data_IF_729744393430
#
_entry.id   IF_729744393430
#
_cell.length_a   1.000
_cell.length_b   1.000
_cell.length_c   1.000
_cell.angle_alpha   90.00
_cell.angle_beta   90.00
_cell.angle_gamma   90.00
#
_symmetry.space_group_name_H-M   'P 1'
#
loop_
_entity.id
_entity.type
_entity.pdbx_description
1 polymer ?
#
# COMPACT_ATOMS: atom_id res chain seq x y z
N UNK A 1 2.36 -46.83 -2.21
CA UNK A 1 0.97 -46.72 -2.35
C UNK A 1 1.24 -45.36 -4.16
N UNK A 2 0.85 -46.39 -5.40
CA UNK A 2 1.55 -45.77 -6.52
C UNK A 2 0.21 -44.75 -6.79
N UNK A 3 1.17 -43.46 -7.14
CA UNK A 3 -0.47 -42.48 -8.40
C UNK A 3 -0.36 -43.18 -9.71
N UNK A 4 -1.63 -43.82 -9.67
CA UNK A 4 -2.11 -44.08 -10.84
C UNK A 4 -2.61 -42.91 -11.90
N UNK A 5 -1.76 -42.21 -12.64
CA UNK A 5 -2.25 -41.29 -13.63
C UNK A 5 -2.69 -42.27 -14.55
N UNK A 6 -3.84 -41.66 -14.40
CA UNK A 6 -4.82 -41.74 -15.77
C UNK A 6 -4.80 -41.16 -17.01
N UNK A 7 -3.94 -41.90 -17.92
CA UNK A 7 -3.28 -41.28 -19.26
C UNK A 7 -4.76 -41.02 -20.05
N UNK A 8 -4.75 -39.71 -20.37
CA UNK A 8 -6.35 -39.01 -21.02
C UNK A 8 -6.74 -40.27 -21.77
N UNK A 9 -7.73 -40.84 -22.33
CA UNK A 9 -8.40 -41.49 -23.19
C UNK A 9 -8.52 -40.92 -24.76
N UNK A 10 -7.55 -40.60 -25.67
CA UNK A 10 -7.48 -40.50 -26.60
C UNK A 10 -8.57 -40.65 -27.69
N UNK A 11 -9.66 -40.15 -27.97
CA UNK A 11 -10.74 -40.61 -29.00
C UNK A 11 -10.01 -41.07 -30.31
N UNK A 12 -10.10 -42.36 -30.57
CA UNK A 12 -9.65 -42.80 -32.05
C UNK A 12 -9.80 -41.95 -33.29
N UNK A 13 -10.82 -41.08 -33.26
CA UNK A 13 -10.96 -39.88 -34.39
C UNK A 13 -10.02 -39.00 -34.40
N UNK A 14 -9.27 -39.41 -35.95
CA UNK A 14 -7.98 -38.14 -35.66
C UNK A 14 -8.51 -36.53 -35.39
N UNK A 15 -9.68 -36.68 -36.30
CA UNK A 15 -10.69 -35.05 -35.74
C UNK A 15 -10.70 -34.72 -34.90
N UNK A 16 -11.13 -35.44 -33.61
CA UNK A 16 -11.22 -35.11 -32.09
C UNK A 16 -9.63 -35.39 -31.52
N UNK A 17 -8.82 -35.78 -31.55
CA UNK A 17 -7.32 -35.30 -31.26
C UNK A 17 -7.07 -33.96 -31.87
N UNK A 18 -6.82 -34.00 -32.70
CA UNK A 18 -6.39 -32.42 -33.63
C UNK A 18 -7.04 -31.61 -32.80
N UNK A 19 -8.30 -31.28 -32.67
CA UNK A 19 -9.10 -30.15 -31.99
C UNK A 19 -8.61 -30.13 -30.78
N UNK A 20 -8.63 -31.27 -29.71
CA UNK A 20 -7.86 -31.19 -28.37
C UNK A 20 -6.35 -30.50 -28.04
N UNK A 21 -6.03 -31.22 -29.31
CA UNK A 21 -4.65 -30.49 -29.26
C UNK A 21 -4.95 -29.01 -29.54
N UNK A 22 -5.27 -28.35 -30.33
CA UNK A 22 -5.25 -26.94 -31.09
C UNK A 22 -5.57 -26.49 -29.69
N UNK A 23 -6.62 -26.84 -28.98
CA UNK A 23 -7.42 -26.20 -27.85
C UNK A 23 -6.12 -26.12 -26.64
N UNK A 24 -5.68 -27.00 -26.12
CA UNK A 24 -4.48 -27.53 -24.80
C UNK A 24 -3.69 -26.17 -26.02
N UNK A 25 -2.80 -26.14 -27.22
CA UNK A 25 -2.21 -25.08 -27.62
C UNK A 25 -2.11 -23.65 -27.38
N UNK A 26 -3.37 -23.50 -27.80
CA UNK A 26 -3.98 -22.08 -27.18
C UNK A 26 -4.06 -21.83 -26.54
N UNK A 27 -4.51 -22.63 -25.35
CA UNK A 27 -4.62 -22.54 -23.61
C UNK A 27 -3.12 -22.02 -22.89
N UNK A 28 -2.02 -23.06 -23.71
CA UNK A 28 -0.62 -23.04 -23.00
C UNK A 28 -0.43 -21.63 -23.58
N UNK A 29 -0.52 -21.08 -24.59
CA UNK A 29 0.12 -19.83 -25.52
C UNK A 29 -0.89 -18.79 -24.34
N UNK A 30 -2.00 -18.87 -24.51
CA UNK A 30 -2.94 -18.02 -23.41
C UNK A 30 -1.64 -17.57 -22.03
N UNK A 31 -1.73 -18.47 -21.19
CA UNK A 31 -1.18 -18.48 -20.21
C UNK A 31 0.47 -18.22 -19.87
N UNK A 32 0.94 -18.49 -20.62
CA UNK A 32 2.59 -17.80 -21.54
C UNK A 32 2.62 -16.53 -21.43
N UNK A 33 1.51 -15.62 -22.38
CA UNK A 33 1.33 -14.78 -22.22
C UNK A 33 0.94 -13.89 -21.03
N UNK A 34 0.71 -14.16 -20.11
CA UNK A 34 0.21 -13.79 -19.00
C UNK A 34 1.00 -12.81 -18.20
N UNK A 35 1.32 -11.53 -18.09
CA UNK A 35 1.93 -10.99 -17.27
C UNK A 35 1.61 -10.19 -15.95
N UNK A 36 2.06 -11.18 -14.63
CA UNK A 36 2.27 -10.58 -13.65
C UNK A 36 2.76 -9.44 -12.99
N UNK A 37 1.28 -8.28 -12.77
CA UNK A 37 1.95 -6.80 -12.34
C UNK A 37 2.01 -7.12 -10.84
N UNK A 38 2.88 -6.86 -10.31
CA UNK A 38 3.24 -6.31 -8.93
C UNK A 38 2.59 -4.83 -8.71
N UNK A 39 1.85 -4.92 -7.52
CA UNK A 39 0.99 -4.11 -7.38
C UNK A 39 1.63 -3.84 -5.89
N UNK A 40 1.73 -2.07 -5.04
CA UNK A 40 1.71 -1.71 -4.03
C UNK A 40 0.46 -0.84 -3.49
N UNK A 41 0.58 -1.35 -2.06
CA UNK A 41 -0.47 -0.10 -1.33
C UNK A 41 0.26 0.36 -0.18
N UNK A 42 -0.11 1.82 0.47
CA UNK A 42 0.43 2.40 1.22
C UNK A 42 -0.44 1.77 2.61
N UNK A 43 0.00 1.57 4.22
CA UNK A 43 -0.27 1.34 4.98
C UNK A 43 -0.08 2.66 5.70
N UNK A 44 -1.11 3.34 6.65
CA UNK A 44 -0.77 4.40 7.65
C UNK A 44 -2.05 4.47 8.36
N UNK A 45 -1.28 4.58 9.83
CA UNK A 45 -2.46 4.54 11.17
C UNK A 45 -2.19 5.51 12.34
N UNK A 46 -2.77 5.79 13.18
CA UNK A 46 -2.42 6.55 14.26
C UNK A 46 -1.78 8.28 13.77
N UNK A 47 -2.52 8.34 13.02
CA UNK A 47 -2.62 9.84 12.38
C UNK A 47 -2.39 11.04 13.46
N UNK A 48 -3.22 11.41 14.63
CA UNK A 48 -3.52 11.63 15.76
C UNK A 48 -3.73 13.12 15.59
N UNK A 49 -4.21 13.57 14.68
CA UNK A 49 -4.16 14.99 14.45
C UNK A 49 -4.77 16.21 15.46
N UNK A 50 -3.54 17.23 16.19
CA UNK A 50 -4.29 17.74 16.80
C UNK A 50 -4.63 19.54 15.77
N UNK A 51 -5.56 19.69 15.84
CA UNK A 51 -6.08 20.81 14.83
C UNK A 51 -5.63 22.35 16.29
N UNK A 52 -5.33 22.26 17.14
CA UNK A 52 -4.86 23.48 17.94
C UNK A 52 -3.35 23.71 17.91
N UNK A 53 -2.60 22.19 17.59
CA UNK A 53 -1.69 22.67 17.49
C UNK A 53 -0.65 24.52 17.23
N UNK A 54 0.25 24.88 18.04
CA UNK A 54 0.99 26.23 17.54
C UNK A 54 2.45 26.15 18.01
N UNK A 55 3.14 26.33 17.08
CA UNK A 55 4.42 26.90 16.81
C UNK A 55 5.04 27.16 18.27
N UNK A 56 3.97 28.01 19.09
CA UNK A 56 4.49 29.15 19.82
C UNK A 56 3.56 28.41 21.29
N UNK A 57 3.45 26.92 21.35
CA UNK A 57 2.24 26.21 21.92
C UNK A 57 3.25 25.83 23.20
N UNK A 58 3.19 25.44 24.08
CA UNK A 58 3.87 24.42 25.13
C UNK A 58 3.74 22.75 25.20
N UNK A 59 4.86 22.33 25.10
CA UNK A 59 5.16 20.72 24.68
C UNK A 59 4.19 19.93 25.94
N UNK A 60 4.17 20.94 27.44
CA UNK A 60 3.92 20.05 28.20
C UNK A 60 2.42 20.73 28.56
N UNK A 61 1.82 21.17 27.73
CA UNK A 61 0.47 21.12 27.19
C UNK A 61 -0.58 21.40 26.69
N UNK A 62 -0.05 20.32 25.98
CA UNK A 62 -1.01 19.73 24.43
C UNK A 62 -0.13 20.38 23.46
N UNK A 63 0.92 21.49 23.88
CA UNK A 63 0.90 22.28 22.29
C UNK A 63 0.39 22.76 21.95
N UNK A 64 -0.41 23.49 22.49
CA UNK A 64 -1.64 24.32 22.48
C UNK A 64 -1.02 26.10 22.81
N UNK A 65 -1.48 26.95 21.58
CA UNK A 65 -1.40 28.08 22.34
C UNK A 65 -2.03 28.42 23.42
N UNK A 66 -1.70 29.14 24.57
CA UNK A 66 -2.20 29.82 25.59
C UNK A 66 -1.58 30.76 26.38
N UNK A 67 -2.52 31.93 27.29
CA UNK A 67 -1.76 32.68 27.88
C UNK A 67 -0.20 32.74 28.70
N UNK A 68 -0.30 31.40 28.85
CA UNK A 68 0.67 30.72 30.09
C UNK A 68 1.78 30.24 28.94
N UNK A 69 1.48 30.34 28.01
CA UNK A 69 2.63 29.69 26.96
C UNK A 69 3.70 30.68 26.38
N UNK A 70 3.93 31.94 27.55
CA UNK A 70 4.84 32.81 27.36
C UNK A 70 5.70 32.65 27.49
N UNK A 71 6.64 32.78 26.92
CA UNK A 71 8.68 31.96 27.13
C UNK A 71 8.47 30.69 26.91
N UNK A 72 7.70 29.88 26.36
CA UNK A 72 8.07 28.37 26.15
C UNK A 72 9.12 27.99 24.81
N UNK A 73 10.20 27.28 24.74
CA UNK A 73 10.53 26.58 23.61
C UNK A 73 9.51 26.83 22.06
N UNK A 74 9.66 27.61 21.62
CA UNK A 74 9.56 27.37 20.39
C UNK A 74 8.75 25.78 19.84
N UNK A 75 8.02 25.00 19.87
CA UNK A 75 7.83 23.45 19.13
C UNK A 75 8.06 23.76 17.42
N UNK A 76 8.69 22.86 17.00
CA UNK A 76 8.76 22.57 15.63
C UNK A 76 7.56 22.76 14.80
N UNK A 77 7.85 23.06 13.36
CA UNK A 77 6.94 23.30 12.51
C UNK A 77 6.53 21.56 11.96
N UNK A 78 6.85 20.92 12.33
CA UNK A 78 6.39 19.52 11.69
C UNK A 78 5.79 18.70 13.10
N UNK A 79 6.16 19.01 14.58
CA UNK A 79 5.71 18.64 15.62
C UNK A 79 6.83 18.57 16.58
N UNK A 80 6.17 17.99 17.47
CA UNK A 80 7.13 18.08 18.72
C UNK A 80 7.18 16.35 19.50
N UNK A 81 8.01 15.82 20.01
CA UNK A 81 7.60 13.89 20.58
C UNK A 81 6.49 14.03 21.63
N UNK A 82 6.44 15.10 22.45
CA UNK A 82 5.39 15.26 23.61
C UNK A 82 4.12 15.82 23.17
N UNK A 83 3.60 16.07 21.62
CA UNK A 83 2.66 16.25 21.31
C UNK A 83 2.27 14.85 19.99
N UNK A 84 0.71 15.54 19.95
CA UNK A 84 -0.41 15.11 18.74
C UNK A 84 0.31 15.62 17.12
N UNK A 85 0.28 14.75 16.11
CA UNK A 85 0.17 15.49 14.74
C UNK A 85 0.51 16.76 14.63
N UNK A 86 0.70 17.81 14.63
CA UNK A 86 -0.15 18.94 13.36
C UNK A 86 -0.02 18.61 12.05
N UNK A 87 -1.15 19.17 11.52
CA UNK A 87 -1.52 19.53 10.41
C UNK A 87 -0.76 19.32 8.81
N UNK A 88 0.79 20.17 8.85
CA UNK A 88 1.66 20.40 8.33
C UNK A 88 2.58 19.06 8.26
N UNK A 89 2.51 18.28 9.18
CA UNK A 89 3.00 16.96 9.24
C UNK A 89 2.40 15.66 8.27
N UNK A 90 1.18 15.87 8.62
CA UNK A 90 -0.07 15.33 8.02
C UNK A 90 0.13 15.61 6.62
N UNK A 91 0.26 16.49 6.54
CA UNK A 91 0.19 17.11 5.02
C UNK A 91 1.46 16.49 4.21
N UNK A 92 2.33 16.96 4.97
CA UNK A 92 3.94 16.35 4.62
C UNK A 92 3.98 14.73 3.96
N UNK A 93 3.58 13.85 4.71
CA UNK A 93 3.56 12.56 4.80
C UNK A 93 2.26 11.67 3.70
N UNK A 94 1.12 12.97 3.70
CA UNK A 94 0.38 12.78 2.36
C UNK A 94 0.65 13.20 0.84
N UNK A 95 1.62 13.91 1.20
CA UNK A 95 2.25 14.40 -0.18
C UNK A 95 3.44 13.38 -0.39
N UNK A 96 4.14 12.91 0.46
CA UNK A 96 5.28 11.65 0.06
C UNK A 96 4.53 10.64 -0.48
N UNK A 97 3.71 10.35 0.12
CA UNK A 97 2.77 9.00 -0.19
C UNK A 97 2.59 9.25 -1.70
N UNK A 98 2.05 10.49 -1.99
CA UNK A 98 1.84 10.81 -3.06
C UNK A 98 2.60 10.70 -4.46
N UNK A 99 3.95 11.71 -4.05
CA UNK A 99 4.96 11.67 -4.86
C UNK A 99 5.75 10.28 -5.31
N UNK A 100 6.06 9.34 -3.89
CA UNK A 100 6.40 8.04 -3.82
C UNK A 100 5.52 6.77 -4.70
N UNK A 101 4.63 6.97 -5.62
CA UNK A 101 4.08 6.04 -6.45
C UNK A 101 4.61 5.16 -7.07
N UNK A 102 5.56 3.94 -6.56
CA UNK A 102 5.89 2.71 -7.73
C UNK A 102 7.49 3.00 -8.00
N UNK A 103 8.43 3.70 -7.40
CA UNK A 103 9.79 3.01 -7.73
C UNK A 103 10.26 2.20 -6.40
#
# INVERSE_FOLDING_TARGET
FQYSGRCLDIPQNSVIAVMVCLRCILQVILLASATAKISYFWHITDIHLDVDYSVKGDPRRNCWRTEQSVNHETVGRYGNYNCDSPWALVQSAARTMKTKNGE
#
